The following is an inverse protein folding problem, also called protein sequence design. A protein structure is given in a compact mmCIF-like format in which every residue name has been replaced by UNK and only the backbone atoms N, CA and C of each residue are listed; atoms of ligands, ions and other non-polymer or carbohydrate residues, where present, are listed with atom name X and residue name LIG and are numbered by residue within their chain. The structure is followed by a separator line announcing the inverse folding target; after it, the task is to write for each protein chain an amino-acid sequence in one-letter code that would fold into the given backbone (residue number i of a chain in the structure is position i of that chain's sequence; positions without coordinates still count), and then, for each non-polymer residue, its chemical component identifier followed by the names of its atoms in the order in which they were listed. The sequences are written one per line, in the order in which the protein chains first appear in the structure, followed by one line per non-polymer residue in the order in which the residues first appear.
data_IF_926943119919
#
_entry.id   IF_926943119919
#
_cell.length_a   1.000
_cell.length_b   1.000
_cell.length_c   1.000
_cell.angle_alpha   90.00
_cell.angle_beta   90.00
_cell.angle_gamma   90.00
#
_symmetry.space_group_name_H-M   'P 1'
#
loop_
_entity.id
_entity.type
_entity.pdbx_description
1 polymer ?
#
# COMPACT_ATOMS: atom_id res chain seq x y z
N UNK A 1 5.31 8.66 6.87
CA UNK A 1 6.85 7.95 6.38
C UNK A 1 7.18 6.70 6.11
N UNK A 2 7.85 6.71 5.31
CA UNK A 2 8.03 5.12 4.61
C UNK A 2 8.39 3.98 6.09
N UNK A 3 9.42 4.75 6.87
CA UNK A 3 10.44 4.13 7.47
C UNK A 3 9.09 3.81 8.92
N UNK A 4 8.63 4.59 9.14
CA UNK A 4 7.20 4.67 10.17
C UNK A 4 6.64 3.32 9.63
N UNK A 5 5.74 3.26 8.50
CA UNK A 5 5.02 2.13 7.74
C UNK A 5 5.63 1.15 7.90
N UNK A 6 6.33 0.75 7.56
CA UNK A 6 7.78 -0.30 7.23
C UNK A 6 7.38 -0.65 8.95
N UNK A 7 8.45 -0.24 9.84
CA UNK A 7 8.17 -0.19 11.03
C UNK A 7 7.04 -0.86 11.64
N UNK A 8 6.17 0.24 11.84
CA UNK A 8 4.25 -0.82 11.99
C UNK A 8 4.15 -1.94 11.62
N UNK A 9 4.84 -2.66 10.05
CA UNK A 9 4.24 -3.72 9.86
C UNK A 9 4.68 -4.55 10.37
N UNK A 10 6.00 -4.48 10.58
CA UNK A 10 7.20 -5.19 11.45
C UNK A 10 6.77 -5.60 12.91
N UNK A 11 6.32 -4.51 13.74
CA UNK A 11 5.62 -4.89 14.58
C UNK A 11 4.38 -5.88 14.66
N UNK A 12 3.35 -5.43 13.77
CA UNK A 12 2.17 -5.88 13.69
C UNK A 12 2.45 -7.60 12.91
N UNK A 13 3.46 -8.09 12.38
CA UNK A 13 4.05 -9.25 11.97
C UNK A 13 4.48 -9.88 13.15
N UNK A 14 5.14 -9.66 14.23
CA UNK A 14 5.62 -10.03 15.16
C UNK A 14 5.03 -10.04 16.51
N UNK A 15 3.74 -9.12 16.77
CA UNK A 15 2.66 -9.46 17.39
C UNK A 15 1.60 -10.38 16.93
N UNK A 16 2.03 -11.43 16.01
CA UNK A 16 1.00 -12.44 15.40
C UNK A 16 -0.42 -11.95 14.33
N UNK A 17 -0.32 -11.41 14.13
CA UNK A 17 -1.45 -10.66 13.21
C UNK A 17 -1.51 -11.52 11.55
N UNK A 18 -2.42 -11.66 11.31
CA UNK A 18 -2.71 -12.58 10.45
C UNK A 18 -2.76 -11.62 8.77
N UNK A 19 -3.71 -10.25 9.58
CA UNK A 19 -3.90 -9.19 7.68
C UNK A 19 -3.48 -7.75 8.76
N UNK A 20 -2.98 -7.31 8.23
CA UNK A 20 -1.83 -6.08 8.60
C UNK A 20 -2.16 -4.87 7.53
N UNK A 21 -3.16 -3.84 7.84
CA UNK A 21 -3.59 -3.00 7.54
C UNK A 21 -2.63 -1.89 7.28
N UNK A 22 -2.15 -1.13 6.21
CA UNK A 22 -1.10 0.02 6.60
C UNK A 22 -2.06 1.41 5.26
N UNK A 23 -1.37 2.48 5.55
CA UNK A 23 -1.19 3.46 4.88
C UNK A 23 -0.15 3.22 3.75
N UNK A 24 -0.73 3.60 1.99
CA UNK A 24 0.52 4.10 1.32
C UNK A 24 1.42 4.78 1.58
N UNK A 25 2.51 4.08 1.55
CA UNK A 25 3.36 5.45 2.60
C UNK A 25 4.11 6.70 1.50
N UNK A 26 4.57 7.55 1.80
CA UNK A 26 5.69 8.48 0.99
C UNK A 26 7.16 8.00 0.94
N UNK A 27 7.65 8.85 -0.11
CA UNK A 27 9.05 8.69 0.27
C UNK A 27 9.61 9.12 1.46
N UNK A 28 9.30 10.13 2.70
CA UNK A 28 9.71 10.71 3.54
C UNK A 28 10.16 9.93 4.93
N UNK A 29 11.21 9.57 5.04
CA UNK A 29 11.64 9.14 5.96
C UNK A 29 11.87 10.14 7.61
N UNK A 30 11.25 9.62 8.81
CA UNK A 30 10.72 10.48 9.68
C UNK A 30 12.02 10.45 10.54
N UNK A 31 12.39 9.13 10.95
CA UNK A 31 13.61 8.73 11.79
C UNK A 31 15.13 9.14 11.45
N UNK A 32 15.96 10.04 11.72
CA UNK A 32 17.18 10.76 10.88
C UNK A 32 17.98 8.91 11.78
N UNK A 33 17.78 8.63 12.53
CA UNK A 33 18.25 7.06 12.46
C UNK A 33 18.24 6.00 11.26
N UNK A 34 16.78 5.87 10.84
CA UNK A 34 16.38 4.89 10.10
C UNK A 34 16.78 6.26 8.22
N UNK A 35 16.97 7.17 8.68
CA UNK A 35 17.50 8.18 7.21
C UNK A 35 18.50 7.35 6.82
N UNK A 36 19.74 7.35 8.01
CA UNK A 36 21.21 7.31 7.70
C UNK A 36 21.34 5.61 7.12
N UNK A 37 20.58 4.81 7.34
CA UNK A 37 20.26 3.19 6.88
C UNK A 37 19.59 2.81 5.57
N UNK A 38 18.78 3.57 5.44
CA UNK A 38 18.04 3.96 3.73
C UNK A 38 18.96 4.42 3.30
N UNK A 39 19.70 5.42 3.37
CA UNK A 39 21.03 5.69 2.22
C UNK A 39 21.92 5.14 2.19
N UNK A 40 22.58 4.51 3.46
CA UNK A 40 23.77 3.95 3.14
C UNK A 40 23.40 2.09 2.38
N UNK A 41 22.71 1.71 2.86
CA UNK A 41 22.08 0.38 2.20
C UNK A 41 21.16 0.68 0.66
N UNK A 42 20.76 1.41 0.16
CA UNK A 42 20.21 2.07 -0.76
C UNK A 42 19.01 1.43 -0.79
N UNK A 43 18.09 1.59 -0.10
CA UNK A 43 17.06 0.87 0.34
C UNK A 43 15.90 1.48 -0.89
N UNK A 44 15.49 0.94 -1.91
CA UNK A 44 14.85 1.32 -3.07
C UNK A 44 13.50 2.15 -2.77
N UNK A 45 12.86 3.19 -2.65
CA UNK A 45 11.81 3.79 -2.41
C UNK A 45 11.79 4.72 -3.13
N UNK A 46 11.99 4.85 -4.23
CA UNK A 46 11.66 5.96 -5.03
C UNK A 46 10.34 5.93 -5.77
N UNK A 47 9.72 4.52 -6.03
CA UNK A 47 8.59 4.75 -6.63
C UNK A 47 7.42 3.99 -5.70
N UNK A 48 6.55 4.32 -5.53
CA UNK A 48 5.49 3.87 -5.09
C UNK A 48 5.55 1.94 -4.94
N UNK A 49 5.78 1.63 -6.09
CA UNK A 49 5.72 0.02 -5.90
C UNK A 49 7.19 -0.40 -4.74
N UNK A 50 8.53 -0.06 -5.06
CA UNK A 50 9.35 -0.25 -4.42
C UNK A 50 9.14 0.03 -3.10
N UNK A 51 8.39 1.16 -2.37
CA UNK A 51 7.83 1.13 -1.46
C UNK A 51 7.04 0.28 -0.47
N UNK A 52 6.05 -0.61 -1.79
CA UNK A 52 5.22 -1.37 -1.09
C UNK A 52 5.65 -2.54 -0.85
N UNK A 53 6.47 -2.66 -2.28
CA UNK A 53 7.81 -3.98 -1.72
C UNK A 53 8.28 -4.21 -0.76
N UNK A 54 9.12 -2.82 0.08
CA UNK A 54 9.75 -2.71 1.20
C UNK A 54 8.93 -2.87 2.35
N UNK A 55 7.68 -2.73 2.18
CA UNK A 55 6.44 -2.79 3.64
C UNK A 55 6.20 -3.87 3.57
N UNK A 56 6.07 -4.92 2.45
CA UNK A 56 6.03 -6.41 2.35
C UNK A 56 7.32 -7.17 2.62
N UNK A 57 8.24 -6.84 2.39
CA UNK A 57 9.57 -7.57 3.22
C UNK A 57 9.42 -7.21 4.73
N UNK A 58 8.89 -6.04 5.45
CA UNK A 58 9.14 -5.88 6.56
C UNK A 58 7.78 -6.53 7.16
N UNK A 59 7.06 -7.23 6.52
CA UNK A 59 6.30 -7.67 6.80
C UNK A 59 6.26 -9.60 7.24
N UNK A 60 7.37 -9.91 7.01
CA UNK A 60 7.99 -10.94 7.24
C UNK A 60 8.11 -11.68 5.55
N UNK A 61 8.39 -10.70 4.64
CA UNK A 61 8.88 -11.14 3.61
C UNK A 61 7.50 -11.61 2.63
N UNK A 62 6.68 -11.00 2.96
CA UNK A 62 4.76 -11.33 2.69
C UNK A 62 4.77 -12.80 3.20
N UNK A 63 4.84 -12.81 4.33
CA UNK A 63 4.34 -14.20 5.35
C UNK A 63 2.83 -13.75 5.62
N UNK A 64 2.95 -12.01 5.76
CA UNK A 64 1.32 -11.92 6.38
C UNK A 64 0.99 -11.04 5.32
N UNK A 65 -0.72 -10.90 5.49
CA UNK A 65 -1.40 -10.66 4.21
C UNK A 65 -1.16 -9.00 4.83
N UNK A 66 -0.79 -8.28 3.89
CA UNK A 66 -0.79 -6.77 4.12
C UNK A 66 -1.64 -5.95 2.94
N UNK A 67 -2.49 -5.13 3.40
CA UNK A 67 -3.54 -4.53 2.84
C UNK A 67 -3.52 -3.02 3.01
N UNK A 68 -3.52 -2.34 1.67
CA UNK A 68 -3.50 -0.53 1.82
C UNK A 68 -4.62 -0.28 2.05
N UNK A 69 -5.00 1.01 2.89
CA UNK A 69 -6.16 2.04 2.63
C UNK A 69 -6.33 3.07 0.97
N UNK A 70 -7.20 2.43 0.63
CA UNK A 70 -7.74 2.87 -0.72
C UNK A 70 -8.23 4.86 -0.24
N UNK A 71 -7.49 5.76 0.44
CA UNK A 71 -7.52 7.06 0.72
C UNK A 71 -8.66 7.30 0.98
N UNK A 72 -9.04 8.51 1.58
CA UNK A 72 -10.08 9.54 1.08
C UNK A 72 -10.84 9.53 -0.02
N UNK A 73 -12.32 10.01 -0.89
CA UNK A 73 -12.66 10.23 -1.83
C UNK A 73 -11.61 11.40 -2.72
N UNK A 74 -11.34 11.21 -4.04
CA UNK A 74 -10.12 11.64 -4.70
C UNK A 74 -10.34 11.55 -5.92
N UNK A 75 -9.54 11.45 -7.61
CA UNK A 75 -9.58 11.43 -8.28
C UNK A 75 -9.51 9.79 -8.94
N UNK A 76 -10.32 9.31 -9.32
CA UNK A 76 -10.05 8.05 -9.55
C UNK A 76 -9.14 7.75 -10.34
N UNK A 77 -8.46 7.97 -11.02
CA UNK A 77 -6.65 7.45 -11.50
C UNK A 77 -6.05 7.06 -10.78
N UNK A 78 -5.97 8.44 -9.93
CA UNK A 78 -4.81 8.33 -8.68
C UNK A 78 -5.17 6.98 -7.41
N UNK A 79 -6.42 6.45 -7.78
CA UNK A 79 -6.92 5.10 -6.50
C UNK A 79 -6.65 3.84 -7.69
N UNK A 80 -6.72 3.87 -9.25
CA UNK A 80 -6.25 3.09 -9.65
C UNK A 80 -4.43 2.91 -10.05
N UNK A 81 -3.59 4.22 -10.18
CA UNK A 81 -2.17 3.82 -9.99
C UNK A 81 -1.83 3.61 -8.28
N UNK A 82 -2.30 4.12 -7.44
CA UNK A 82 -1.90 3.34 -6.34
C UNK A 82 -2.59 1.90 -5.99
N UNK A 83 -4.04 1.30 -6.65
CA UNK A 83 -3.63 -0.18 -6.91
C UNK A 83 -2.94 -1.08 -7.96
N UNK A 84 -2.34 -0.56 -9.17
CA UNK A 84 -1.69 -0.79 -9.59
C UNK A 84 -0.16 -1.21 -8.93
N UNK A 85 0.11 -0.01 -8.20
CA UNK A 85 1.68 0.22 -7.64
C UNK A 85 1.81 -0.94 -6.31
N UNK A 86 0.58 -0.98 -5.82
CA UNK A 86 0.43 -2.36 -4.61
C UNK A 86 0.13 -3.49 -5.70
N UNK A 87 -0.27 -3.66 -6.21
CA UNK A 87 -0.34 -5.16 -7.41
C UNK A 87 1.14 -5.29 -7.74
N UNK A 88 2.24 -4.26 -8.11
CA UNK A 88 3.02 -4.60 -8.41
C UNK A 88 4.20 -4.38 -7.89
N UNK A 89 4.58 -3.89 -6.64
CA UNK A 89 4.94 -4.14 -5.12
C UNK A 89 4.83 -5.32 -4.53
N UNK A 90 3.74 -6.29 -4.69
CA UNK A 90 3.32 -7.41 -4.43
C UNK A 90 2.67 -7.24 -2.84
N UNK A 91 1.97 -6.23 -2.93
CA UNK A 91 0.82 -5.71 -1.85
C UNK A 91 -0.71 -7.12 -1.91
N UNK A 92 -0.96 -6.99 -0.99
CA UNK A 92 -2.42 -8.25 -1.08
C UNK A 92 -3.75 -7.13 -1.55
N UNK A 93 -3.75 -6.29 -1.99
CA UNK A 93 -5.06 -5.11 -2.07
C UNK A 93 -5.00 -3.74 -1.27
N UNK A 94 -6.15 -3.40 -1.63
CA UNK A 94 -6.77 -2.48 -0.75
C UNK A 94 -8.32 -2.58 0.34
N UNK A 95 -8.28 -2.16 0.96
CA UNK A 95 -9.27 -2.06 1.69
C UNK A 95 -9.76 -0.12 1.73
N UNK A 96 -11.32 -0.44 0.93
CA UNK A 96 -11.75 1.47 0.31
C UNK A 96 -13.32 1.10 1.14
N UNK A 97 -13.55 1.98 2.13
CA UNK A 97 -14.32 2.67 2.48
C UNK A 97 -15.16 3.84 1.90
N UNK A 98 -14.77 5.17 2.79
CA UNK A 98 -15.47 6.31 2.26
C UNK A 98 -15.43 6.22 0.93
N UNK A 99 -14.30 6.27 0.08
CA UNK A 99 -14.04 6.69 -1.11
C UNK A 99 -15.28 5.92 -2.19
N UNK A 100 -15.62 4.72 -1.74
CA UNK A 100 -16.82 3.80 -2.73
C UNK A 100 -18.16 4.47 -2.29
N UNK A 101 -18.42 4.73 -1.03
CA UNK A 101 -19.39 4.80 -0.03
C UNK A 101 -19.78 6.52 -0.39
N UNK A 102 -19.25 7.07 -0.45
CA UNK A 102 -19.46 8.75 -0.60
C UNK A 102 -19.48 8.88 -2.39
N UNK A 103 -19.64 7.68 -3.41
CA UNK A 103 -20.18 8.05 -4.61
C UNK A 103 -21.65 7.63 -5.41
N UNK A 104 -21.75 8.42 -6.33
CA UNK A 104 -23.60 7.48 -6.41
C UNK A 104 -23.24 5.57 -6.90
N UNK A 105 -24.36 5.00 -6.31
CA UNK A 105 -24.13 3.98 -6.98
C UNK A 105 -23.90 3.16 -7.88
N UNK A 106 -23.90 3.70 -9.39
CA UNK A 106 -23.51 3.28 -10.32
C UNK A 106 -22.14 3.37 -10.64
N UNK A 107 -21.41 4.68 -9.90
CA UNK A 107 -19.81 5.32 -10.34
C UNK A 107 -19.14 4.93 -9.07
N UNK A 108 -19.65 3.91 -7.76
CA UNK A 108 -19.22 3.36 -7.02
C UNK A 108 -19.04 1.82 -7.16
N UNK A 109 -20.05 1.22 -8.12
CA UNK A 109 -19.86 -0.03 -8.68
C UNK A 109 -18.67 -0.28 -9.73
N UNK A 110 -19.25 0.79 -10.66
CA UNK A 110 -17.90 0.75 -11.98
C UNK A 110 -16.47 0.77 -11.48
N UNK A 111 -16.14 1.96 -9.84
CA UNK A 111 -14.67 1.96 -9.81
C UNK A 111 -14.39 0.77 -8.51
N UNK A 112 -15.10 0.50 -7.88
CA UNK A 112 -14.76 -1.17 -7.46
C UNK A 112 -14.50 -2.13 -8.46
N UNK A 113 -15.46 -1.77 -9.66
CA UNK A 113 -15.30 -3.16 -10.83
C UNK A 113 -13.87 -3.05 -11.35
N UNK A 114 -13.86 -1.57 -11.41
CA UNK A 114 -12.33 -1.03 -12.34
C UNK A 114 -11.10 -1.53 -11.30
N UNK A 115 -11.21 -1.23 -9.64
CA UNK A 115 -10.00 -1.79 -8.91
C UNK A 115 -10.00 -3.36 -8.99
N UNK A 116 -10.92 -3.89 -8.78
CA UNK A 116 -10.96 -5.25 -8.82
C UNK A 116 -10.46 -6.09 -9.95
N UNK A 117 -10.28 -5.53 -11.38
CA UNK A 117 -9.66 -6.32 -12.50
C UNK A 117 -8.29 -5.57 -12.45
N UNK A 118 -7.69 -4.41 -11.69
CA UNK A 118 -6.65 -4.09 -11.67
C UNK A 118 -5.59 -5.25 -11.05
N UNK A 119 -6.09 -5.14 -9.75
CA UNK A 119 -6.11 -6.42 -8.96
C UNK A 119 -5.82 -7.67 -9.56
N UNK A 120 -6.70 -8.54 -10.41
CA UNK A 120 -6.84 -9.24 -11.00
C UNK A 120 -5.81 -9.62 -12.54
N UNK A 121 -4.53 -8.37 -12.39
CA UNK A 121 -4.09 -7.95 -13.44
C UNK A 121 -4.90 -8.45 -15.17
N UNK A 122 -6.14 -8.24 -15.49
CA UNK A 122 -7.00 -7.76 -16.32
C UNK A 122 -6.54 -6.37 -17.02
N UNK A 123 -6.50 -5.42 -16.24
CA UNK A 123 -6.22 -3.77 -16.35
C UNK A 123 -4.98 -3.56 -15.76
N UNK A 124 -3.75 -3.34 -16.69
CA UNK A 124 -2.69 -2.71 -16.84
C UNK A 124 -2.11 -1.72 -16.19
#
# INVERSE_FOLDING_TARGET
AMDVVAYAAQIAAQLGAHIIKVKVPSAHLEQAAAKKVYEAEKIPIGSTAERIRHIIQSAFNGRRIVIFSGGAKGEDQKMFDEARAIRDGGGFGSIIGRNSFQRNKPQALEFLSTVMKIYAGELK
#
